data_IF_343878737867
#
_entry.id   IF_343878737867
#
_cell.length_a   1.000
_cell.length_b   1.000
_cell.length_c   1.000
_cell.angle_alpha   90.00
_cell.angle_beta   90.00
_cell.angle_gamma   90.00
#
_symmetry.space_group_name_H-M   'P 1'
#
loop_
_entity.id
_entity.type
_entity.pdbx_description
1 polymer ?
#
# COMPACT_ATOMS: atom_id res chain seq x y z
N UNK A 1 -18.28 -41.58 28.07
CA UNK A 1 -18.69 -40.01 27.59
C UNK A 1 -18.68 -39.76 25.97
N UNK A 2 -19.57 -39.44 25.46
CA UNK A 2 -19.63 -38.75 23.96
C UNK A 2 -19.23 -37.76 23.72
N UNK A 3 -18.11 -36.71 23.28
CA UNK A 3 -18.43 -35.37 22.74
C UNK A 3 -19.44 -35.68 21.83
N UNK A 4 -20.78 -34.63 22.19
CA UNK A 4 -21.40 -34.11 21.08
C UNK A 4 -20.68 -33.11 20.66
N UNK A 5 -20.17 -33.53 19.51
CA UNK A 5 -19.94 -32.25 17.96
C UNK A 5 -21.21 -31.76 18.20
N UNK A 6 -21.55 -30.45 18.09
CA UNK A 6 -22.02 -29.45 18.45
C UNK A 6 -22.11 -29.42 16.43
N UNK A 7 -23.04 -29.74 15.88
CA UNK A 7 -23.38 -29.08 14.43
C UNK A 7 -23.47 -27.60 14.52
N UNK A 8 -22.43 -27.31 13.67
CA UNK A 8 -22.46 -25.92 13.09
C UNK A 8 -23.96 -25.76 13.15
N UNK A 9 -24.54 -24.79 13.14
CA UNK A 9 -25.75 -23.90 12.98
C UNK A 9 -26.00 -23.47 11.80
N UNK A 10 -26.05 -23.68 10.57
CA UNK A 10 -26.12 -23.28 9.37
C UNK A 10 -26.83 -21.89 9.01
N UNK A 11 -27.72 -21.62 10.09
CA UNK A 11 -28.55 -20.20 10.43
C UNK A 11 -27.64 -19.51 11.07
N UNK A 12 -26.49 -19.94 12.09
CA UNK A 12 -25.55 -18.69 12.73
C UNK A 12 -24.71 -18.32 12.04
N UNK A 13 -24.24 -19.35 11.07
CA UNK A 13 -22.78 -19.24 10.13
C UNK A 13 -23.03 -18.28 9.00
N UNK A 14 -24.72 -18.24 8.74
CA UNK A 14 -25.31 -17.33 7.61
C UNK A 14 -24.72 -15.95 8.37
N UNK A 15 -25.44 -15.89 9.76
CA UNK A 15 -25.58 -14.61 9.78
C UNK A 15 -24.53 -13.90 10.05
N UNK A 16 -23.74 -14.77 10.37
CA UNK A 16 -21.83 -14.00 10.68
C UNK A 16 -21.19 -13.68 9.56
N UNK A 17 -21.87 -14.71 8.75
CA UNK A 17 -21.01 -14.36 7.24
C UNK A 17 -21.58 -13.11 6.83
N UNK A 18 -23.15 -12.36 7.18
CA UNK A 18 -23.70 -11.47 6.17
C UNK A 18 -23.04 -10.19 7.24
N UNK A 19 -22.70 -10.42 8.37
CA UNK A 19 -22.60 -9.25 9.27
C UNK A 19 -21.15 -8.92 8.99
N UNK A 20 -19.83 -10.14 8.98
CA UNK A 20 -18.46 -9.79 8.49
C UNK A 20 -18.25 -9.08 6.78
N UNK A 21 -19.32 -9.50 5.89
CA UNK A 21 -19.78 -8.81 4.48
C UNK A 21 -20.16 -7.01 5.09
N UNK A 22 -20.90 -7.05 5.64
CA UNK A 22 -21.66 -5.81 6.09
C UNK A 22 -20.27 -4.53 6.69
N UNK A 23 -19.14 -5.49 7.72
CA UNK A 23 -18.11 -4.58 8.17
C UNK A 23 -16.94 -4.35 7.24
N UNK A 24 -16.77 -5.46 6.26
CA UNK A 24 -16.07 -5.41 5.04
C UNK A 24 -16.14 -3.91 4.06
N UNK A 25 -17.41 -4.16 4.09
CA UNK A 25 -17.83 -2.84 3.07
C UNK A 25 -17.87 -1.35 3.93
N UNK A 26 -18.26 -1.04 5.05
CA UNK A 26 -17.89 -0.06 5.51
C UNK A 26 -16.76 0.31 5.71
N UNK A 27 -16.03 -0.92 5.84
CA UNK A 27 -13.88 -0.92 6.07
C UNK A 27 -13.77 -0.30 4.66
N UNK A 28 -13.68 -0.85 3.44
CA UNK A 28 -13.35 -0.44 2.42
C UNK A 28 -14.10 1.18 1.80
N UNK A 29 -15.26 1.59 2.35
CA UNK A 29 -15.57 3.11 2.50
C UNK A 29 -14.60 3.45 2.88
N UNK A 30 -14.53 3.65 4.10
CA UNK A 30 -13.30 4.25 5.23
C UNK A 30 -11.86 4.18 4.42
N UNK A 31 -11.53 3.20 4.31
CA UNK A 31 -9.70 3.00 3.64
C UNK A 31 -10.15 3.45 2.37
N UNK A 32 -11.26 3.60 1.31
CA UNK A 32 -11.30 4.58 0.21
C UNK A 32 -11.24 6.34 0.56
N UNK A 33 -11.81 6.53 1.53
CA UNK A 33 -11.55 7.87 1.80
C UNK A 33 -10.55 8.22 2.55
N UNK A 34 -9.59 7.44 3.24
CA UNK A 34 -8.27 7.30 3.60
C UNK A 34 -7.36 7.58 2.50
N UNK A 35 -7.46 6.72 1.55
CA UNK A 35 -6.62 6.73 0.27
C UNK A 35 -6.50 7.95 -0.10
N UNK A 36 -8.24 8.72 -0.62
CA UNK A 36 -8.27 9.86 -1.15
C UNK A 36 -7.20 10.80 -0.31
N UNK A 37 -7.62 11.11 0.24
CA UNK A 37 -6.80 11.98 1.86
C UNK A 37 -5.42 11.88 1.56
N UNK A 38 -4.51 10.93 1.86
CA UNK A 38 -3.72 10.24 1.29
C UNK A 38 -2.73 11.20 0.17
N UNK A 39 -3.35 10.58 -1.28
CA UNK A 39 -3.01 10.69 -2.35
C UNK A 39 -3.14 12.31 -2.55
N UNK A 40 -4.31 13.05 -2.05
CA UNK A 40 -4.41 14.72 -1.97
C UNK A 40 -3.27 14.97 -1.00
N UNK A 41 -3.08 14.99 0.39
CA UNK A 41 -1.76 14.99 1.09
C UNK A 41 -0.73 15.24 0.27
N UNK A 42 0.28 13.92 0.01
CA UNK A 42 1.21 13.57 -0.41
C UNK A 42 1.40 14.42 -1.99
N UNK A 43 0.27 14.73 -2.69
CA UNK A 43 0.26 15.42 -4.12
C UNK A 43 0.84 16.70 -3.55
N UNK A 44 -0.06 17.14 -2.81
CA UNK A 44 -0.12 18.81 -1.96
C UNK A 44 1.53 19.07 -2.13
N UNK A 45 2.05 17.78 -0.92
CA UNK A 45 3.57 18.07 -0.89
C UNK A 45 4.60 17.84 -2.10
N UNK A 46 4.02 17.56 -3.55
CA UNK A 46 4.94 17.91 -3.69
C UNK A 46 4.84 18.63 -5.04
N UNK A 47 3.38 18.96 -5.34
CA UNK A 47 3.02 20.52 -5.96
C UNK A 47 3.39 21.48 -4.78
N UNK A 48 4.19 21.68 -3.38
CA UNK A 48 4.35 22.41 -2.45
C UNK A 48 6.24 22.59 -3.03
N UNK A 49 6.48 21.46 -3.26
CA UNK A 49 7.95 21.16 -3.84
C UNK A 49 7.50 21.90 -5.17
N UNK A 50 7.25 21.49 -5.54
CA UNK A 50 7.40 21.73 -6.97
C UNK A 50 7.34 23.84 -7.33
N UNK A 51 6.75 23.77 -6.56
CA UNK A 51 6.68 25.71 -6.43
C UNK A 51 7.50 26.35 -5.78
N UNK A 52 7.66 25.92 -4.36
CA UNK A 52 8.17 26.91 -4.02
C UNK A 52 9.85 25.88 -3.31
N UNK A 53 9.78 25.26 -3.40
CA UNK A 53 11.46 24.10 -3.11
C UNK A 53 12.03 23.63 -4.06
N UNK A 54 12.36 24.60 -5.39
CA UNK A 54 12.92 23.95 -6.64
C UNK A 54 13.92 23.16 -5.98
N UNK A 55 14.37 22.26 -6.43
CA UNK A 55 15.68 21.57 -6.06
C UNK A 55 16.81 22.07 -7.06
N UNK A 56 18.37 22.05 -6.49
CA UNK A 56 19.29 22.71 -7.33
C UNK A 56 19.65 21.30 -8.49
N UNK A 57 18.64 21.62 -10.03
CA UNK A 57 19.18 20.54 -11.05
C UNK A 57 18.33 21.17 -12.36
N UNK A 58 18.66 20.69 -13.02
CA UNK A 58 17.80 20.66 -14.56
C UNK A 58 16.28 21.03 -14.35
N UNK A 59 15.48 22.28 -14.95
CA UNK A 59 14.28 22.43 -15.08
C UNK A 59 13.40 21.61 -15.86
N UNK A 60 13.72 20.98 -16.93
CA UNK A 60 13.37 19.90 -17.12
C UNK A 60 13.23 18.73 -16.96
N UNK A 61 14.59 17.71 -16.50
CA UNK A 61 14.22 16.28 -15.44
C UNK A 61 12.97 16.80 -14.38
N UNK A 62 13.24 18.32 -13.96
CA UNK A 62 12.18 18.07 -12.34
C UNK A 62 10.78 18.11 -13.14
N UNK A 63 10.80 19.09 -14.24
CA UNK A 63 8.98 19.20 -15.27
C UNK A 63 8.80 17.82 -15.72
N UNK A 64 9.74 16.75 -15.87
CA UNK A 64 9.64 15.16 -16.16
C UNK A 64 9.15 14.47 -15.44
N UNK A 65 9.64 14.74 -13.98
CA UNK A 65 9.69 14.14 -12.33
C UNK A 65 7.77 14.74 -12.48
N UNK A 66 7.44 15.76 -12.48
CA UNK A 66 6.47 16.14 -11.70
C UNK A 66 5.69 15.62 -12.75
N UNK A 67 5.68 15.95 -14.09
CA UNK A 67 4.75 14.54 -15.15
C UNK A 67 4.21 13.34 -14.73
N UNK A 68 5.43 12.47 -14.53
CA UNK A 68 5.12 11.05 -13.81
C UNK A 68 4.46 10.94 -12.30
N UNK A 69 5.06 11.77 -11.86
CA UNK A 69 4.17 11.88 -10.28
C UNK A 69 2.91 12.44 -10.53
N UNK A 70 2.01 12.98 -11.05
CA UNK A 70 1.01 13.74 -11.67
C UNK A 70 0.10 12.51 -12.45
N UNK A 71 0.76 11.95 -13.40
CA UNK A 71 0.50 10.49 -14.09
C UNK A 71 -0.11 9.89 -12.97
N UNK A 72 0.78 8.88 -12.05
CA UNK A 72 0.44 8.07 -11.08
C UNK A 72 -0.02 8.80 -10.18
N UNK A 73 -0.41 9.52 -9.73
CA UNK A 73 -1.69 10.44 -8.92
C UNK A 73 -2.99 10.21 -9.22
N UNK A 74 -3.03 10.66 -10.39
CA UNK A 74 -4.47 10.31 -11.27
C UNK A 74 -4.30 9.23 -11.36
N UNK A 75 -3.83 8.04 -12.05
CA UNK A 75 -3.99 6.63 -11.97
C UNK A 75 -4.80 6.11 -10.10
N UNK A 76 -3.83 6.86 -9.44
CA UNK A 76 -4.61 6.48 -7.77
C UNK A 76 -6.17 6.63 -7.55
N UNK A 77 -6.41 8.22 -8.22
CA UNK A 77 -7.52 8.52 -8.05
C UNK A 77 -8.68 8.32 -8.65
N UNK A 78 -8.18 7.69 -10.29
CA UNK A 78 -8.95 6.65 -10.76
C UNK A 78 -9.46 5.72 -10.33
N UNK A 79 -8.52 4.78 -9.96
CA UNK A 79 -8.73 3.55 -8.77
C UNK A 79 -9.77 3.78 -7.87
N UNK A 80 -9.23 4.83 -7.31
CA UNK A 80 -10.10 5.42 -5.65
C UNK A 80 -11.93 5.55 -6.06
N UNK A 81 -12.10 6.21 -7.44
CA UNK A 81 -13.15 6.18 -7.88
C UNK A 81 -14.01 5.34 -8.17
N UNK A 82 -13.34 4.82 -9.14
CA UNK A 82 -13.60 3.39 -9.30
C UNK A 82 -14.53 2.13 -8.24
N UNK A 83 -13.55 2.25 -7.25
CA UNK A 83 -13.85 1.72 -6.05
C UNK A 83 -15.16 2.32 -5.47
N UNK A 84 -15.05 3.65 -5.22
CA UNK A 84 -16.36 4.17 -4.84
C UNK A 84 -17.48 4.46 -5.67
N UNK A 85 -17.66 3.86 -7.26
CA UNK A 85 -18.15 4.34 -8.04
C UNK A 85 -19.08 2.55 -7.92
N UNK A 86 -17.95 2.04 -7.34
CA UNK A 86 -18.56 0.30 -7.23
C UNK A 86 -19.43 -0.14 -5.61
N UNK A 87 -18.94 0.68 -4.59
CA UNK A 87 -19.58 0.84 -3.42
C UNK A 87 -20.93 1.91 -3.47
N UNK A 88 -20.95 2.90 -4.98
CA UNK A 88 -22.34 3.57 -4.65
C UNK A 88 -23.34 2.86 -5.61
N UNK A 89 -23.11 1.51 -6.65
CA UNK A 89 -24.07 0.63 -6.97
C UNK A 89 -24.12 -0.41 -6.17
N UNK A 90 -23.52 -0.52 -5.44
CA UNK A 90 -24.05 -1.52 -4.57
C UNK A 90 -23.15 -2.33 -4.54
N UNK A 91 -22.20 -2.96 -5.63
CA UNK A 91 -21.14 -3.85 -6.22
C UNK A 91 -20.05 -4.65 -5.09
N UNK A 92 -20.16 -5.16 -4.66
CA UNK A 92 -19.19 -5.31 -3.49
C UNK A 92 -18.41 -6.78 -3.83
N UNK A 93 -17.51 -7.10 -4.96
CA UNK A 93 -17.40 -8.36 -5.65
C UNK A 93 -16.36 -9.26 -4.46
N UNK A 94 -15.69 -10.14 -3.82
CA UNK A 94 -15.08 -10.35 -2.98
C UNK A 94 -13.43 -9.88 -3.05
N UNK A 95 -13.27 -10.09 -4.33
CA UNK A 95 -11.66 -9.70 -4.97
C UNK A 95 -11.73 -7.81 -4.98
N UNK A 96 -12.33 -7.86 -4.90
CA UNK A 96 -12.57 -5.99 -4.96
C UNK A 96 -11.43 -5.39 -4.07
N UNK A 97 -11.48 -6.20 -2.80
CA UNK A 97 -10.07 -5.50 -1.77
C UNK A 97 -8.87 -5.75 -1.97
N UNK A 98 -8.69 -6.85 -2.71
CA UNK A 98 -7.14 -7.13 -2.74
C UNK A 98 -6.99 -7.01 -4.42
N UNK A 99 -8.01 -6.27 -5.16
CA UNK A 99 -7.62 -5.74 -6.38
C UNK A 99 -7.21 -4.20 -6.08
N UNK A 100 -7.81 -3.65 -5.75
CA UNK A 100 -7.40 -2.41 -5.10
C UNK A 100 -5.92 -1.75 -4.55
N UNK A 101 -6.21 -2.95 -3.13
CA UNK A 101 -4.33 -2.56 -2.35
C UNK A 101 -3.78 -2.87 -3.23
N UNK A 102 -3.70 -4.07 -4.04
CA UNK A 102 -2.97 -4.56 -5.33
C UNK A 102 -2.08 -3.57 -6.34
N UNK A 103 -3.35 -2.51 -6.75
CA UNK A 103 -3.38 -1.29 -7.49
C UNK A 103 -2.39 -0.13 -6.83
N UNK A 104 -2.90 -0.67 -5.08
CA UNK A 104 -1.66 0.69 -4.65
C UNK A 104 -0.52 0.03 -4.15
N UNK A 105 -0.06 -1.09 -4.26
CA UNK A 105 1.06 -1.59 -4.21
C UNK A 105 2.26 -1.34 -5.12
N UNK A 106 1.27 -1.64 -6.39
CA UNK A 106 2.00 -1.63 -7.77
C UNK A 106 2.09 0.06 -8.13
N UNK A 107 0.90 1.12 -7.52
CA UNK A 107 1.23 2.49 -7.87
C UNK A 107 2.62 3.00 -6.81
N UNK A 108 2.60 2.96 -5.72
CA UNK A 108 3.43 3.54 -4.77
C UNK A 108 5.21 2.58 -5.02
N UNK A 109 5.17 1.15 -5.29
CA UNK A 109 5.89 0.89 -6.29
C UNK A 109 6.51 1.69 -7.43
N UNK A 110 5.84 1.91 -8.57
CA UNK A 110 6.17 2.74 -9.56
C UNK A 110 6.42 4.30 -9.13
N UNK A 111 5.83 4.69 -7.96
CA UNK A 111 5.74 5.87 -7.84
C UNK A 111 7.39 6.15 -6.79
N UNK A 112 7.70 4.98 -5.87
CA UNK A 112 9.38 5.25 -5.49
C UNK A 112 10.59 4.60 -6.37
N UNK A 113 9.78 4.24 -7.58
CA UNK A 113 10.52 3.95 -8.66
C UNK A 113 11.26 4.80 -9.41
N UNK A 114 10.31 5.94 -9.59
CA UNK A 114 10.78 7.16 -10.17
C UNK A 114 11.35 7.99 -9.52
N UNK A 115 13.01 8.13 -10.40
CA UNK A 115 13.83 8.78 -10.24
C UNK A 115 13.80 9.96 -9.70
N UNK A 116 14.04 10.91 -8.78
CA UNK A 116 13.83 11.90 -8.10
C UNK A 116 15.10 13.26 -9.37
N UNK A 117 15.17 12.88 -10.26
CA UNK A 117 15.94 13.90 -10.90
C UNK A 117 17.00 15.09 -10.97
N UNK A 118 17.95 14.22 -9.52
CA UNK A 118 18.74 14.98 -8.66
C UNK A 118 19.92 14.25 -8.61
N UNK A 119 20.50 13.91 -9.98
CA UNK A 119 21.70 13.66 -10.22
C UNK A 119 22.34 12.49 -9.79
N UNK A 120 21.60 11.52 -8.76
CA UNK A 120 22.34 10.48 -8.13
C UNK A 120 21.93 9.11 -9.00
N UNK A 121 23.10 8.60 -9.14
CA UNK A 121 23.42 7.40 -10.26
C UNK A 121 22.59 5.87 -10.13
N UNK A 122 21.32 6.33 -9.02
CA UNK A 122 20.28 5.29 -8.84
C UNK A 122 19.47 6.39 -8.22
N UNK A 123 17.87 5.51 -8.75
CA UNK A 123 16.82 5.86 -8.08
C UNK A 123 16.51 5.92 -6.77
N UNK A 124 16.58 6.91 -5.88
CA UNK A 124 17.04 7.13 -4.51
C UNK A 124 15.65 6.09 -3.97
N UNK A 125 14.95 5.34 -4.76
CA UNK A 125 14.73 3.94 -4.21
C UNK A 125 14.20 3.53 -2.72
N UNK A 126 15.04 2.56 -2.28
CA UNK A 126 14.65 2.30 -1.15
C UNK A 126 14.83 3.22 0.75
N UNK A 127 15.60 4.32 0.25
CA UNK A 127 15.98 5.05 1.18
C UNK A 127 15.12 6.36 0.84
N UNK A 128 14.05 6.12 -0.29
CA UNK A 128 13.01 7.45 -0.54
C UNK A 128 12.26 7.38 0.87
N UNK A 129 11.73 8.14 1.26
CA UNK A 129 10.57 8.63 2.43
C UNK A 129 9.45 7.49 2.12
N UNK A 130 8.98 7.50 0.74
CA UNK A 130 8.03 7.20 0.20
C UNK A 130 7.66 5.58 0.44
N UNK A 131 9.25 4.78 0.90
CA UNK A 131 8.99 3.23 1.71
C UNK A 131 7.64 3.32 2.72
N UNK A 132 8.01 4.32 3.61
CA UNK A 132 6.79 4.83 4.93
C UNK A 132 5.40 4.50 4.53
N UNK A 133 4.98 4.77 3.03
CA UNK A 133 3.92 4.27 2.75
C UNK A 133 3.39 3.12 2.77
N UNK A 134 4.17 2.12 2.34
CA UNK A 134 3.65 0.85 2.56
C UNK A 134 3.54 0.57 3.98
N UNK A 135 4.12 0.98 4.98
CA UNK A 135 3.23 0.83 5.98
C UNK A 135 1.61 1.49 6.36
N UNK A 136 1.52 2.63 5.81
CA UNK A 136 0.18 3.24 5.58
C UNK A 136 -0.54 1.83 5.03
N UNK A 137 -0.21 0.92 3.68
CA UNK A 137 -1.03 0.32 3.14
C UNK A 137 -1.33 -0.49 3.58
N UNK A 138 -0.39 -1.39 4.76
CA UNK A 138 -1.14 -2.41 5.61
C UNK A 138 -1.80 -2.16 6.86
N UNK A 139 -1.29 -0.81 7.38
CA UNK A 139 -2.86 -0.22 8.06
C UNK A 139 -4.12 0.12 7.67
N UNK A 140 -3.81 0.36 6.42
CA UNK A 140 -5.34 0.38 5.41
C UNK A 140 -6.16 -0.68 5.09
N UNK A 141 -5.12 -1.82 5.02
CA UNK A 141 -5.87 -3.32 5.11
C UNK A 141 -6.18 -3.83 6.37
N UNK A 142 -5.66 -3.66 6.86
CA UNK A 142 -6.35 -3.73 8.72
C UNK A 142 -7.71 -2.82 8.75
N UNK A 143 -8.36 -2.04 8.43
CA UNK A 143 -9.52 -1.04 8.72
C UNK A 143 -10.52 -1.70 8.23
N UNK A 144 -10.31 -2.81 6.85
CA UNK A 144 -11.06 -4.15 6.57
C UNK A 144 -11.34 -5.08 7.44
N UNK A 145 -10.82 -5.13 8.29
CA UNK A 145 -11.00 -6.56 9.23
C UNK A 145 -10.82 -7.92 8.19
N UNK A 146 -10.09 -7.88 7.60
CA UNK A 146 -10.03 -9.15 6.66
C UNK A 146 -8.61 -9.72 6.90
N UNK A 147 -8.29 -10.66 7.82
CA UNK A 147 -6.94 -11.31 8.26
C UNK A 147 -6.06 -11.73 6.59
N UNK A 148 -6.89 -12.31 5.78
CA UNK A 148 -5.81 -12.68 4.51
C UNK A 148 -5.87 -11.49 3.96
N UNK A 149 -5.94 -10.28 4.02
CA UNK A 149 -5.74 -8.95 3.52
C UNK A 149 -4.80 -8.41 3.95
N UNK A 150 -4.49 -8.43 4.93
CA UNK A 150 -3.74 -7.87 6.38
C UNK A 150 -2.26 -9.06 5.45
N UNK A 151 -2.33 -10.34 5.23
CA UNK A 151 -1.01 -10.97 4.59
C UNK A 151 -0.66 -10.31 3.58
N UNK A 152 -2.05 -10.52 2.38
CA UNK A 152 -1.70 -9.91 1.12
C UNK A 152 -1.07 -8.52 1.33
N UNK A 153 -1.36 -7.56 2.12
CA UNK A 153 -0.54 -6.13 1.41
C UNK A 153 0.47 -6.24 2.61
N UNK A 154 1.13 -7.01 3.60
CA UNK A 154 2.44 -7.48 4.17
C UNK A 154 3.18 -7.82 3.18
N UNK A 155 2.92 -9.05 2.29
CA UNK A 155 3.34 -9.65 1.50
C UNK A 155 3.96 -9.16 0.33
N UNK A 156 3.13 -8.41 0.15
CA UNK A 156 2.97 -7.33 -1.22
C UNK A 156 4.11 -6.15 -0.71
N UNK A 157 3.82 -5.32 0.25
CA UNK A 157 4.68 -4.48 0.55
C UNK A 157 6.10 -4.60 0.97
N UNK A 158 6.41 -6.28 1.07
CA UNK A 158 7.51 -6.46 1.33
C UNK A 158 8.38 -6.83 -0.25
N UNK A 159 7.30 -7.37 -1.12
CA UNK A 159 7.80 -7.90 -2.47
C UNK A 159 7.72 -6.19 -2.99
N UNK A 160 6.97 -5.31 -2.57
CA UNK A 160 7.17 -3.66 -3.21
C UNK A 160 8.35 -3.39 -3.16
N UNK A 161 8.87 -3.88 -1.79
CA UNK A 161 10.44 -3.27 -1.02
C UNK A 161 11.23 -3.80 -1.43
N UNK A 162 10.93 -5.00 -1.89
CA UNK A 162 12.42 -5.78 -3.06
C UNK A 162 12.82 -5.25 -4.00
N UNK A 163 11.15 -5.15 -4.83
CA UNK A 163 11.64 -4.94 -6.09
C UNK A 163 12.24 -3.53 -6.41
N UNK A 164 11.95 -2.45 -5.31
CA UNK A 164 12.83 -1.33 -5.35
C UNK A 164 14.24 -1.52 -5.25
N UNK A 165 14.82 -2.45 -4.38
CA UNK A 165 16.06 -3.18 -3.65
C UNK A 165 16.36 -3.23 -4.89
N UNK A 166 15.93 -4.60 -5.92
CA UNK A 166 16.19 -4.49 -6.92
C UNK A 166 16.48 -3.97 -8.40
N UNK A 167 15.96 -2.87 -8.31
CA UNK A 167 15.61 -1.70 -9.44
C UNK A 167 17.17 -0.70 -9.01
N UNK A 168 17.04 -0.49 -7.74
CA UNK A 168 18.40 0.22 -7.03
C UNK A 168 20.16 -0.39 -7.32
N UNK A 169 19.75 -1.61 -7.37
CA UNK A 169 20.97 -2.66 -7.35
C UNK A 169 21.24 -3.65 -7.94
N UNK A 170 21.99 -3.73 -9.16
CA UNK A 170 22.32 -4.65 -10.50
C UNK A 170 22.92 -5.60 -9.76
N UNK A 171 23.45 -5.84 -8.86
CA UNK A 171 24.00 -6.78 -7.94
C UNK A 171 23.54 -6.90 -6.28
N UNK A 172 22.59 -8.11 -6.04
CA UNK A 172 21.79 -8.33 -4.81
C UNK A 172 22.63 -8.70 -3.95
N UNK A 173 24.44 -8.45 -3.79
CA UNK A 173 25.53 -9.76 -3.03
C UNK A 173 26.55 -8.62 -3.04
N UNK A 174 26.78 -7.61 -3.74
CA UNK A 174 28.05 -6.88 -3.91
C UNK A 174 28.00 -6.10 -2.44
N UNK A 175 29.30 -5.95 -1.74
CA UNK A 175 29.56 -5.00 -0.99
C UNK A 175 29.35 -3.13 -0.61
N UNK A 176 28.92 -2.99 -1.76
CA UNK A 176 28.73 -1.66 -2.80
C UNK A 176 26.94 -1.28 -2.66
N UNK A 177 26.55 -2.26 -1.92
CA UNK A 177 25.13 -1.88 -2.03
C UNK A 177 24.60 -0.34 -1.66
N UNK A 178 23.58 0.10 -2.52
CA UNK A 178 22.76 1.34 -2.58
C UNK A 178 22.09 1.69 -1.39
N UNK A 179 21.93 0.73 -0.91
CA UNK A 179 21.04 1.11 0.75
C UNK A 179 21.96 -0.28 1.86
N UNK A 180 22.36 0.19 3.09
CA UNK A 180 23.43 -0.71 3.65
C UNK A 180 22.34 -2.10 3.96
N UNK A 181 22.54 -2.74 3.94
CA UNK A 181 21.79 -4.35 3.93
C UNK A 181 20.93 -4.70 5.63
N UNK A 182 21.11 -4.16 6.49
CA UNK A 182 21.00 -3.57 8.30
C UNK A 182 19.75 -3.18 7.70
N UNK A 183 19.91 -1.86 6.98
CA UNK A 183 18.58 -1.18 6.98
C UNK A 183 17.37 -1.75 6.32
N UNK A 184 18.12 -2.32 5.02
CA UNK A 184 16.43 -3.41 4.31
C UNK A 184 16.05 -4.52 5.07
N UNK A 185 16.84 -5.00 5.91
CA UNK A 185 16.64 -6.18 7.38
C UNK A 185 15.71 -5.64 7.87
N UNK A 186 16.49 -4.50 8.39
CA UNK A 186 15.36 -3.86 9.48
C UNK A 186 13.69 -3.16 8.71
N UNK A 187 13.94 -2.61 7.37
CA UNK A 187 12.64 -2.27 6.65
C UNK A 187 11.98 -3.51 6.79
N UNK A 188 12.19 -4.73 6.10
CA UNK A 188 11.25 -5.82 5.94
C UNK A 188 10.89 -6.58 7.30
N UNK A 189 11.94 -6.47 8.32
CA UNK A 189 11.67 -7.00 9.63
C UNK A 189 10.37 -6.06 9.99
N UNK A 190 10.63 -4.49 9.63
CA UNK A 190 9.15 -3.37 10.74
C UNK A 190 7.79 -4.01 10.07
N UNK A 191 8.23 -3.97 8.57
CA UNK A 191 6.53 -4.45 8.11
C UNK A 191 6.02 -5.51 8.32
N UNK A 192 6.75 -6.39 8.08
CA UNK A 192 6.45 -8.47 8.96
C UNK A 192 5.81 -8.00 9.99
N UNK A 193 6.51 -7.47 11.18
CA UNK A 193 6.35 -7.04 12.51
C UNK A 193 4.88 -6.30 12.04
N UNK A 194 4.95 -5.20 11.83
CA UNK A 194 3.40 -4.31 11.28
C UNK A 194 2.32 -5.04 11.13
N UNK A 195 2.68 -6.28 10.31
CA UNK A 195 1.27 -6.83 9.46
C UNK A 195 0.91 -7.91 11.01
N UNK A 196 2.20 -8.56 11.14
CA UNK A 196 1.62 -9.53 12.48
C UNK A 196 0.83 -9.12 13.62
N UNK A 197 1.36 -7.72 14.06
CA UNK A 197 0.63 -7.16 14.97
C UNK A 197 -1.24 -6.73 14.60
N UNK A 198 -1.07 -6.39 13.88
CA UNK A 198 -1.92 -5.76 12.73
C UNK A 198 -3.32 -7.44 12.77
N UNK A 199 -2.15 -7.95 12.35
CA UNK A 199 -3.02 -9.58 11.82
C UNK A 199 -3.74 -9.61 13.41
N UNK A 200 -2.99 -10.08 14.48
CA UNK A 200 -3.87 -10.06 16.17
C UNK A 200 -4.66 -9.16 16.81
N UNK A 201 -4.63 -7.64 15.96
CA UNK A 201 -5.54 -7.30 16.61
C UNK A 201 -6.80 -7.43 15.85
N UNK A 202 -6.81 -7.77 14.82
CA UNK A 202 -8.02 -8.10 13.96
C UNK A 202 -8.65 -9.64 14.20
N UNK A 203 -7.74 -10.56 14.76
CA UNK A 203 -7.91 -11.71 15.53
C UNK A 203 -8.69 -11.99 17.03
N UNK A 204 -8.69 -10.63 17.45
CA UNK A 204 -9.45 -10.00 18.72
C UNK A 204 -10.97 -9.79 18.71
N UNK A 205 -10.93 -9.23 16.95
CA UNK A 205 -12.44 -8.70 17.12
C UNK A 205 -13.46 -9.56 16.14
#
# INVERSE_FOLDING_TARGET
MATVVQGANPAADRQWFIVERWQEYEGEGRTNLLRILAIGVFYLVELAQYHWFPPAGDAEDFAAYHQKVTALAVAATMVSLAVLLCLRMRVFPAFLKYASTGCDLLLLTALASVDHGAKSPAPDGPASPLVLIFFLIVALAALRFSLGLVWFATLGSILGYLALVGLADEKWFDQDHAVPLVTQVITMLSLGLTGIVLGQIIRRV
#
